data_IF_796207684351
#
_entry.id   IF_796207684351
#
_cell.length_a   1.000
_cell.length_b   1.000
_cell.length_c   1.000
_cell.angle_alpha   90.00
_cell.angle_beta   90.00
_cell.angle_gamma   90.00
#
_symmetry.space_group_name_H-M   'P 1'
#
loop_
_entity.id
_entity.type
_entity.pdbx_description
1 polymer ?
#
# COMPACT_ATOMS: atom_id res chain seq x y z
N UNK A 1 -15.98 -1.59 2.52
CA UNK A 1 -15.93 -1.36 3.79
C UNK A 1 -14.29 -0.90 3.94
N UNK A 2 -14.02 0.22 3.92
CA UNK A 2 -12.81 1.13 3.90
C UNK A 2 -12.19 1.63 5.21
N UNK A 3 -10.98 0.02 5.46
CA UNK A 3 -9.72 0.66 6.71
C UNK A 3 -8.05 1.17 6.27
N UNK A 4 -7.99 1.93 6.93
CA UNK A 4 -6.43 2.47 7.16
C UNK A 4 -5.35 1.76 7.34
N UNK A 5 -4.15 1.11 6.77
CA UNK A 5 -3.64 0.32 7.49
C UNK A 5 -1.72 0.93 7.09
N UNK A 6 -0.90 -0.12 7.67
CA UNK A 6 0.64 0.12 7.30
C UNK A 6 1.15 -1.17 6.81
N UNK A 7 1.96 -1.05 6.22
CA UNK A 7 2.73 -2.41 5.49
C UNK A 7 3.51 -3.02 6.84
N UNK A 8 3.56 -4.00 7.22
CA UNK A 8 4.79 -4.82 7.95
C UNK A 8 5.40 -5.76 7.28
N UNK A 9 6.42 -6.48 7.55
CA UNK A 9 6.99 -7.48 7.37
C UNK A 9 6.90 -8.28 8.93
N UNK A 10 6.45 -9.79 8.51
CA UNK A 10 6.69 -10.98 9.25
C UNK A 10 6.82 -11.87 9.17
N UNK A 11 6.99 -13.32 9.37
CA UNK A 11 7.89 -14.45 9.74
C UNK A 11 7.90 -14.85 8.34
N UNK A 12 7.75 -14.08 7.12
CA UNK A 12 7.88 -14.61 5.61
C UNK A 12 6.91 -16.15 5.33
N UNK A 13 5.81 -16.53 6.33
CA UNK A 13 5.13 -17.90 5.68
C UNK A 13 4.26 -18.00 4.97
N UNK A 14 3.84 -16.49 4.75
CA UNK A 14 3.02 -16.33 2.86
C UNK A 14 3.74 -17.02 1.76
N UNK A 15 5.13 -16.96 1.68
CA UNK A 15 5.64 -18.00 0.38
C UNK A 15 5.27 -19.15 0.26
N UNK A 16 5.39 -20.39 1.47
CA UNK A 16 4.88 -21.26 1.99
C UNK A 16 3.46 -21.36 2.31
N UNK A 17 2.45 -20.63 2.72
CA UNK A 17 1.56 -20.60 2.81
C UNK A 17 1.15 -20.77 1.05
N UNK A 18 1.13 -20.15 -0.02
CA UNK A 18 0.92 -19.59 -1.37
C UNK A 18 1.28 -21.01 -2.01
N UNK A 19 2.56 -21.46 -1.79
CA UNK A 19 3.25 -22.75 -2.29
C UNK A 19 2.20 -24.48 -1.63
N UNK A 20 1.57 -23.73 -0.65
CA UNK A 20 0.84 -25.40 -0.25
C UNK A 20 -0.60 -25.29 -0.77
N UNK A 21 -1.10 -24.26 -1.10
CA UNK A 21 -2.55 -24.04 -1.47
C UNK A 21 -2.47 -23.57 -3.10
N UNK A 22 -1.17 -23.35 -3.57
CA UNK A 22 -1.45 -22.86 -5.02
C UNK A 22 -2.63 -23.19 -6.27
N UNK A 23 -2.61 -24.47 -6.58
CA UNK A 23 -3.79 -25.07 -6.72
C UNK A 23 -4.88 -24.45 -6.90
N UNK A 24 -5.47 -24.68 -5.56
CA UNK A 24 -6.80 -24.33 -5.05
C UNK A 24 -6.92 -22.77 -5.29
N UNK A 25 -6.10 -22.06 -4.98
CA UNK A 25 -5.80 -20.45 -4.70
C UNK A 25 -5.95 -19.99 -6.83
N UNK A 26 -5.43 -20.77 -7.08
CA UNK A 26 -5.21 -20.49 -9.00
C UNK A 26 -7.18 -21.03 -9.26
N UNK A 27 -7.48 -22.14 -8.46
CA UNK A 27 -8.75 -22.50 -9.47
C UNK A 27 -10.01 -21.31 -8.41
N UNK A 28 -9.73 -21.27 -7.13
CA UNK A 28 -10.46 -20.30 -6.54
C UNK A 28 -10.14 -19.10 -7.00
N UNK A 29 -9.39 -18.07 -7.53
CA UNK A 29 -8.87 -16.69 -7.68
C UNK A 29 -9.59 -16.46 -9.54
N UNK A 30 -8.97 -17.01 -10.03
CA UNK A 30 -8.86 -17.46 -11.67
C UNK A 30 -7.28 -17.11 -11.76
N UNK A 31 -6.42 -16.62 -11.46
CA UNK A 31 -5.07 -16.32 -11.41
C UNK A 31 -4.00 -16.83 -10.42
N UNK A 32 -2.84 -17.15 -10.98
CA UNK A 32 -1.73 -17.48 -10.25
C UNK A 32 -1.15 -16.60 -9.32
N UNK A 33 -1.67 -16.66 -8.07
CA UNK A 33 -0.41 -15.60 -6.93
C UNK A 33 1.05 -15.75 -7.37
N UNK A 34 1.49 -14.34 -6.86
CA UNK A 34 2.72 -14.58 -6.14
C UNK A 34 2.74 -15.32 -5.49
N UNK A 35 4.53 -15.44 -5.24
CA UNK A 35 4.53 -16.65 -4.24
C UNK A 35 5.03 -15.77 -2.88
N UNK A 36 4.13 -14.83 -2.23
CA UNK A 36 4.31 -14.01 -0.60
C UNK A 36 2.60 -13.50 -0.68
N UNK A 37 2.81 -13.39 0.85
CA UNK A 37 1.29 -12.44 0.86
C UNK A 37 2.11 -11.18 1.59
N UNK A 38 1.27 -10.06 1.17
CA UNK A 38 1.65 -8.78 1.89
C UNK A 38 0.91 -8.44 3.15
N UNK A 39 0.98 -8.27 4.53
CA UNK A 39 1.15 -8.09 5.90
C UNK A 39 0.69 -6.59 5.74
N UNK A 40 -0.20 -6.31 6.01
CA UNK A 40 -0.95 -4.91 6.51
C UNK A 40 -1.43 -4.81 7.85
N UNK A 41 -0.73 -4.05 8.96
CA UNK A 41 -1.44 -3.92 9.64
C UNK A 41 -2.20 -3.14 9.97
N UNK A 42 -3.71 -3.24 10.66
CA UNK A 42 -5.08 -2.52 10.21
C UNK A 42 -5.11 -1.42 11.18
N UNK A 43 -5.47 -0.02 11.22
CA UNK A 43 -6.06 0.89 11.97
C UNK A 43 -7.15 0.54 12.83
N UNK A 44 -8.15 -0.36 12.59
CA UNK A 44 -9.47 -1.12 13.13
C UNK A 44 -9.21 -2.55 13.50
N UNK A 45 -9.71 -3.59 14.03
CA UNK A 45 -9.96 -4.57 13.49
C UNK A 45 -10.92 -4.98 12.83
N UNK A 46 -10.68 -6.27 11.52
CA UNK A 46 -11.93 -6.54 10.49
C UNK A 46 -11.17 -7.89 10.44
N UNK A 47 -12.84 -8.66 10.98
CA UNK A 47 -12.40 -9.95 10.69
C UNK A 47 -12.89 -10.22 8.73
N UNK A 48 -11.76 -10.56 8.56
CA UNK A 48 -12.03 -10.61 6.93
C UNK A 48 -13.07 -11.91 6.61
N UNK A 49 -13.03 -12.81 7.45
CA UNK A 49 -14.43 -14.14 7.38
C UNK A 49 -15.76 -13.65 6.71
N UNK A 50 -15.72 -12.24 7.57
CA UNK A 50 -17.18 -11.47 7.34
C UNK A 50 -17.26 -10.68 6.12
N UNK A 51 -16.09 -11.02 5.64
CA UNK A 51 -16.78 -9.73 4.40
C UNK A 51 -16.05 -11.47 2.94
N UNK A 52 -15.66 -12.65 3.56
CA UNK A 52 -15.20 -13.26 2.54
C UNK A 52 -16.37 -13.82 1.49
N UNK A 53 -15.79 -13.60 -0.19
CA UNK A 53 -17.09 -14.18 -0.95
C UNK A 53 -16.79 -15.64 -1.32
N UNK A 54 -15.12 -16.04 -1.22
CA UNK A 54 -14.81 -18.04 -1.21
C UNK A 54 -14.41 -18.39 -0.50
N UNK A 55 -14.11 -19.27 -0.08
CA UNK A 55 -13.17 -20.31 0.52
C UNK A 55 -12.56 -21.61 -0.17
N UNK A 56 -11.39 -21.96 0.77
CA UNK A 56 -10.56 -22.86 0.48
C UNK A 56 -11.16 -24.30 1.43
N UNK A 57 -11.70 -24.83 0.54
CA UNK A 57 -12.72 -26.62 1.46
C UNK A 57 -11.76 -27.94 0.85
N UNK A 58 -11.80 -28.38 1.61
CA UNK A 58 -12.01 -30.07 1.59
C UNK A 58 -13.22 -30.88 1.94
N UNK A 59 -13.40 -31.95 1.17
CA UNK A 59 -13.84 -33.03 1.40
C UNK A 59 -13.20 -34.10 1.78
N UNK A 60 -13.79 -34.20 3.41
CA UNK A 60 -12.64 -35.61 4.20
C UNK A 60 -13.23 -37.08 3.53
N UNK A 61 -12.20 -37.82 3.85
CA UNK A 61 -13.12 -38.99 3.57
C UNK A 61 -14.45 -39.85 4.37
N UNK A 62 -14.62 -39.29 5.14
CA UNK A 62 -16.05 -39.10 5.97
C UNK A 62 -17.36 -38.47 5.56
N UNK A 63 -16.68 -37.40 3.78
CA UNK A 63 -18.07 -37.03 3.69
C UNK A 63 -18.13 -34.93 4.31
N UNK A 64 -17.62 -35.30 5.27
CA UNK A 64 -17.82 -33.83 5.70
C UNK A 64 -16.52 -32.48 5.10
N UNK A 65 -17.06 -31.81 5.26
CA UNK A 65 -16.15 -30.28 4.48
C UNK A 65 -15.35 -29.61 5.62
N UNK A 66 -13.94 -29.16 5.60
CA UNK A 66 -13.23 -28.96 6.00
C UNK A 66 -12.86 -27.61 5.57
N UNK A 67 -13.19 -26.26 6.28
CA UNK A 67 -12.75 -24.99 5.56
C UNK A 67 -11.13 -24.53 6.14
N UNK A 68 -10.26 -24.78 5.18
CA UNK A 68 -8.76 -24.13 5.89
C UNK A 68 -8.56 -22.55 5.46
N UNK A 69 -9.57 -22.20 4.68
CA UNK A 69 -8.96 -20.49 4.53
C UNK A 69 -10.55 -19.68 4.14
N UNK A 70 -11.07 -18.64 4.43
CA UNK A 70 -11.63 -17.50 3.91
C UNK A 70 -10.88 -16.73 3.29
N UNK A 71 -11.74 -16.31 2.31
CA UNK A 71 -11.23 -15.07 1.01
C UNK A 71 -11.83 -14.25 0.56
N UNK A 72 -11.67 -12.90 0.98
CA UNK A 72 -12.06 -11.99 0.87
C UNK A 72 -11.68 -10.84 -0.55
N UNK A 73 -12.39 -10.24 -1.03
CA UNK A 73 -12.05 -9.06 -2.59
C UNK A 73 -12.18 -8.15 -2.29
N UNK A 74 -10.60 -7.78 -2.00
CA UNK A 74 -10.14 -6.35 -1.73
C UNK A 74 -9.34 -5.15 -3.01
N UNK A 75 -9.34 -4.36 -2.60
CA UNK A 75 -8.65 -3.28 -3.23
C UNK A 75 -7.81 -2.90 -2.41
N UNK A 76 -6.67 -2.79 -2.53
CA UNK A 76 -5.12 -1.78 -2.06
C UNK A 76 -4.89 -0.87 -2.47
N UNK A 77 -4.77 0.51 -2.11
CA UNK A 77 -4.55 1.46 -2.65
C UNK A 77 -3.22 2.09 -1.74
N UNK A 78 -1.55 1.66 -2.51
CA UNK A 78 -0.96 2.89 -1.92
C UNK A 78 -1.49 4.26 -1.55
N UNK A 79 -1.79 4.93 0.22
CA UNK A 79 -1.77 6.17 0.07
C UNK A 79 -0.11 6.69 -0.34
N UNK A 80 0.10 7.40 -1.05
CA UNK A 80 1.24 7.96 -1.35
C UNK A 80 2.33 8.95 -0.60
N UNK A 81 3.70 8.20 -0.02
CA UNK A 81 4.45 8.35 0.44
C UNK A 81 3.76 9.57 0.89
N UNK A 82 3.83 10.32 2.06
CA UNK A 82 3.74 11.53 2.38
C UNK A 82 4.66 12.34 1.77
N UNK A 83 4.70 13.32 0.87
CA UNK A 83 5.65 13.58 -0.01
C UNK A 83 6.56 14.68 1.03
N UNK A 84 7.34 14.16 1.68
CA UNK A 84 8.01 15.13 2.17
C UNK A 84 9.35 16.23 2.00
N UNK A 85 9.28 17.44 2.14
CA UNK A 85 10.30 18.07 1.72
C UNK A 85 10.80 18.70 3.06
N UNK A 86 11.83 17.96 3.85
CA UNK A 86 12.90 18.87 4.93
C UNK A 86 11.78 18.45 5.80
N UNK A 87 11.18 17.48 6.32
CA UNK A 87 10.73 16.59 7.68
C UNK A 87 8.80 17.34 6.98
N UNK A 88 8.61 18.38 6.03
CA UNK A 88 7.55 18.79 5.87
C UNK A 88 6.55 18.14 5.25
N UNK A 89 5.32 17.46 5.30
CA UNK A 89 4.75 16.64 4.52
C UNK A 89 3.70 17.34 4.05
N UNK A 90 3.96 17.26 2.68
CA UNK A 90 3.14 17.57 1.28
C UNK A 90 1.55 17.20 1.31
N UNK A 91 0.75 18.29 1.26
CA UNK A 91 -0.74 17.46 1.49
C UNK A 91 -1.61 17.73 0.18
N UNK A 92 -1.01 19.28 -0.72
CA UNK A 92 -1.35 19.42 -1.89
C UNK A 92 -1.67 20.70 -1.66
N UNK A 93 -1.76 21.53 -0.50
CA UNK A 93 -2.17 23.11 -0.78
C UNK A 93 -0.82 23.99 -0.22
N UNK A 94 0.36 23.34 -0.59
CA UNK A 94 1.47 24.17 -0.16
C UNK A 94 2.21 25.14 -2.01
N UNK A 95 2.58 26.09 -1.33
CA UNK A 95 3.19 27.15 -2.15
C UNK A 95 4.97 26.86 -1.96
N UNK A 96 5.65 27.04 -3.09
CA UNK A 96 7.17 27.11 -3.22
C UNK A 96 7.48 27.97 -3.82
N UNK A 97 8.34 28.53 -3.52
CA UNK A 97 9.05 30.01 -3.96
C UNK A 97 10.40 29.73 -3.65
N UNK A 98 11.28 30.02 -5.08
CA UNK A 98 12.80 29.20 -5.31
C UNK A 98 12.98 31.04 -5.19
N UNK A 99 14.51 31.03 -4.67
CA UNK A 99 15.40 32.14 -5.11
C UNK A 99 16.96 31.86 -4.50
N UNK A 100 17.87 32.73 -4.50
CA UNK A 100 18.94 32.79 -4.36
C UNK A 100 19.15 33.35 -2.40
N UNK A 101 20.05 32.20 -2.00
CA UNK A 101 20.67 32.57 -0.60
C UNK A 101 21.95 32.27 -0.55
N UNK A 102 22.74 33.71 -0.33
CA UNK A 102 24.10 34.11 -0.60
C UNK A 102 24.95 32.60 -1.88
N UNK A 103 24.52 33.05 -2.77
CA UNK A 103 24.86 32.70 -4.22
C UNK A 103 24.47 30.79 -4.28
N UNK A 104 23.52 30.30 -3.77
CA UNK A 104 23.33 29.15 -3.69
C UNK A 104 21.81 28.84 -3.87
N UNK A 105 21.37 28.17 -4.71
CA UNK A 105 19.87 28.02 -4.63
C UNK A 105 19.24 27.56 -3.65
N UNK A 106 17.84 28.16 -3.51
CA UNK A 106 17.39 28.35 -1.84
C UNK A 106 15.76 28.05 -2.35
N UNK A 107 14.76 27.61 -1.26
CA UNK A 107 13.47 27.61 -1.13
C UNK A 107 12.74 28.07 -0.31
N UNK A 108 11.23 28.65 -0.30
CA UNK A 108 10.67 28.60 0.52
C UNK A 108 9.51 28.07 0.68
N UNK A 109 8.70 27.41 1.52
CA UNK A 109 7.81 26.36 1.26
C UNK A 109 6.74 27.21 2.03
N UNK A 110 5.25 27.53 1.56
CA UNK A 110 4.25 27.83 2.40
C UNK A 110 3.22 26.64 2.78
N UNK A 111 2.36 26.71 2.99
CA UNK A 111 0.77 26.01 3.52
C UNK A 111 0.01 26.90 3.80
N UNK A 112 -1.17 26.87 3.01
CA UNK A 112 -2.40 27.67 3.12
C UNK A 112 -2.37 28.83 3.33
N UNK A 113 -0.97 29.42 2.60
CA UNK A 113 -0.69 30.94 2.87
C UNK A 113 0.54 30.91 3.84
N UNK A 114 0.27 30.83 5.14
CA UNK A 114 1.70 30.44 5.80
C UNK A 114 2.75 29.85 5.89
N UNK A 115 3.98 30.66 6.13
CA UNK A 115 5.49 30.50 6.25
C UNK A 115 5.85 29.47 6.99
N UNK A 116 6.17 28.09 6.48
CA UNK A 116 6.70 26.50 6.99
C UNK A 116 8.22 26.26 7.63
N UNK A 117 8.59 26.39 6.05
CA UNK A 117 10.25 26.62 6.48
C UNK A 117 10.73 26.97 4.89
N UNK A 118 12.28 27.24 5.10
CA UNK A 118 13.05 27.76 4.19
C UNK A 118 14.06 27.03 4.22
N UNK A 119 14.95 26.33 3.24
CA UNK A 119 16.21 25.74 2.95
C UNK A 119 16.79 26.02 1.94
N UNK A 120 18.41 25.58 2.05
CA UNK A 120 19.11 25.68 0.89
C UNK A 120 18.95 24.15 0.24
N UNK A 121 18.90 24.15 -1.09
CA UNK A 121 18.43 22.92 -2.12
C UNK A 121 19.73 22.40 -1.32
N UNK A 122 19.70 20.75 -1.33
CA UNK A 122 21.00 19.84 -0.81
C UNK A 122 21.15 18.89 -1.96
N UNK A 123 20.15 18.70 -1.92
CA UNK A 123 20.20 16.82 -2.91
C UNK A 123 19.23 17.36 -4.21
N UNK A 124 19.34 16.53 -5.28
CA UNK A 124 18.81 15.85 -6.39
C UNK A 124 16.91 15.88 -5.84
N UNK A 125 16.76 14.92 -4.81
CA UNK A 125 15.82 14.40 -4.23
C UNK A 125 14.66 16.24 -3.84
N UNK A 126 15.41 16.71 -2.98
CA UNK A 126 14.65 18.01 -3.18
C UNK A 126 14.54 18.70 -4.00
N UNK A 127 15.62 19.34 -5.02
CA UNK A 127 14.86 19.62 -6.22
C UNK A 127 14.44 18.61 -7.21
N UNK A 128 13.93 17.73 -7.14
CA UNK A 128 12.74 16.98 -7.89
C UNK A 128 11.17 17.38 -7.06
N UNK A 129 11.53 17.00 -5.62
CA UNK A 129 10.28 17.94 -5.23
C UNK A 129 9.89 19.06 -5.64
N UNK A 130 10.61 20.11 -5.40
CA UNK A 130 10.45 21.38 -5.41
C UNK A 130 9.63 21.58 -6.85
N UNK A 131 10.47 21.26 -8.45
CA UNK A 131 10.24 21.14 -9.65
C UNK A 131 8.49 20.64 -9.51
N UNK A 132 8.16 19.30 -9.10
CA UNK A 132 6.97 19.31 -8.82
C UNK A 132 5.74 19.87 -8.35
N UNK A 133 6.50 20.23 -7.11
CA UNK A 133 5.36 21.40 -6.61
C UNK A 133 5.55 22.85 -7.30
N UNK A 134 6.27 23.24 -8.10
CA UNK A 134 6.32 24.43 -8.71
C UNK A 134 5.13 24.13 -9.96
N UNK A 135 5.19 23.06 -10.48
CA UNK A 135 4.89 22.23 -12.12
C UNK A 135 3.46 22.35 -11.65
N UNK A 136 2.92 21.73 -10.56
CA UNK A 136 2.06 21.11 -9.90
C UNK A 136 1.09 22.97 -9.31
N UNK A 137 1.65 23.94 -9.16
CA UNK A 137 1.22 25.44 -8.80
C UNK A 137 0.79 25.70 -10.07
N UNK A 138 1.48 25.52 -11.17
CA UNK A 138 1.15 25.99 -12.79
C UNK A 138 -0.01 25.61 -12.97
N UNK A 139 -0.88 24.85 -12.46
CA UNK A 139 -1.84 23.76 -12.87
C UNK A 139 -0.91 22.80 -14.21
N UNK A 140 -0.11 22.30 -14.50
CA UNK A 140 0.17 21.60 -15.35
C UNK A 140 0.07 20.16 -14.74
N UNK A 141 -0.69 19.07 -15.25
CA UNK A 141 -0.81 17.91 -15.06
C UNK A 141 0.86 17.43 -14.67
N UNK A 142 0.87 16.89 -13.62
CA UNK A 142 2.86 16.46 -12.99
C UNK A 142 1.96 14.81 -12.81
N UNK A 143 2.58 14.29 -13.53
CA UNK A 143 2.99 12.87 -13.46
C UNK A 143 4.41 12.80 -12.01
N UNK A 144 3.58 12.54 -10.92
CA UNK A 144 4.41 12.51 -10.19
C UNK A 144 5.73 12.01 -10.40
N UNK A 145 7.27 11.66 -9.84
CA UNK A 145 8.28 11.64 -10.32
C UNK A 145 8.43 10.13 -10.01
N UNK A 146 8.76 9.79 -11.14
CA UNK A 146 8.45 8.08 -11.71
C UNK A 146 8.67 6.97 -10.62
N UNK A 147 7.67 7.14 -10.05
CA UNK A 147 7.83 6.16 -8.90
C UNK A 147 5.90 5.57 -8.52
N UNK A 148 6.61 3.82 -8.99
CA UNK A 148 5.70 3.24 -9.21
C UNK A 148 4.54 3.27 -10.15
N UNK A 149 3.90 2.57 -11.00
CA UNK A 149 2.97 2.69 -12.44
C UNK A 149 1.15 2.49 -11.73
N UNK A 150 1.55 1.65 -11.15
CA UNK A 150 0.47 0.92 -10.23
C UNK A 150 0.01 1.77 -8.98
N UNK A 151 -0.76 2.39 -8.22
CA UNK A 151 -1.15 2.65 -7.27
C UNK A 151 -2.47 2.14 -6.31
N UNK A 152 -2.39 0.95 -6.95
CA UNK A 152 -3.89 0.73 -6.48
C UNK A 152 -4.04 -0.66 -7.24
N UNK A 153 -4.53 -1.67 -6.23
CA UNK A 153 -4.14 -3.45 -7.01
C UNK A 153 -5.34 -4.31 -6.83
N UNK A 154 -6.21 -4.49 -7.62
CA UNK A 154 -7.57 -5.38 -7.39
C UNK A 154 -6.54 -6.78 -6.61
N UNK A 155 -7.10 -7.48 -5.71
CA UNK A 155 -6.52 -8.46 -4.38
C UNK A 155 -7.39 -9.09 -3.40
N UNK A 156 -6.74 -10.25 -2.62
CA UNK A 156 -7.59 -10.79 -1.93
C UNK A 156 -7.26 -10.89 -0.91
N UNK A 157 -7.82 -10.30 0.43
CA UNK A 157 -7.07 -10.87 1.89
C UNK A 157 -7.79 -12.46 2.06
N UNK A 158 -6.50 -13.06 2.31
CA UNK A 158 -6.82 -14.38 3.66
C UNK A 158 -6.89 -14.48 4.47
N UNK A 159 -8.01 -15.30 5.30
CA UNK A 159 -7.77 -15.37 6.66
C UNK A 159 -7.79 -17.35 6.70
N UNK A 160 -6.95 -17.77 7.36
CA UNK A 160 -6.48 -19.34 7.37
C UNK A 160 -7.51 -19.15 9.12
N UNK A 161 -8.38 -20.54 9.04
CA UNK A 161 -8.87 -21.16 9.52
C UNK A 161 -7.99 -21.78 11.14
N UNK A 162 -6.89 -22.29 10.69
CA UNK A 162 -6.06 -23.01 11.40
C UNK A 162 -4.83 -21.98 11.54
N UNK A 163 -4.19 -21.27 12.28
CA UNK A 163 -2.68 -20.43 12.49
C UNK A 163 -2.98 -19.47 13.32
N UNK A 164 -1.91 -18.51 13.83
CA UNK A 164 -1.67 -17.18 14.41
C UNK A 164 -2.03 -16.32 13.15
N UNK A 165 -3.31 -16.11 13.67
CA UNK A 165 -3.98 -15.01 12.74
C UNK A 165 -4.81 -13.79 13.62
N UNK A 166 -4.66 -12.40 14.04
CA UNK A 166 -4.94 -11.53 14.09
C UNK A 166 -5.27 -10.57 13.36
N UNK A 167 -6.67 -10.01 13.77
CA UNK A 167 -7.82 -9.18 13.49
C UNK A 167 -7.42 -8.04 13.22
N UNK A 168 -6.13 -7.67 14.38
CA UNK A 168 -5.58 -6.23 13.82
C UNK A 168 -4.90 -6.29 12.84
N UNK A 169 -4.56 -7.49 11.59
CA UNK A 169 -3.73 -7.51 10.28
C UNK A 169 -4.32 -8.61 9.29
N UNK A 170 -3.84 -7.80 7.97
CA UNK A 170 -4.71 -8.50 7.18
C UNK A 170 -3.49 -9.37 6.41
N UNK A 171 -3.34 -10.40 5.77
CA UNK A 171 -2.40 -10.70 4.61
C UNK A 171 -3.22 -11.00 3.28
N UNK A 172 -2.42 -10.25 2.44
CA UNK A 172 -3.00 -10.04 1.22
C UNK A 172 -2.42 -10.80 -0.22
N UNK A 173 -2.92 -11.02 -0.74
CA UNK A 173 -2.88 -12.32 -2.41
C UNK A 173 -3.22 -11.84 -3.37
N UNK A 174 -1.76 -11.38 -4.25
CA UNK A 174 -2.24 -10.54 -5.48
C UNK A 174 -1.75 -11.26 -6.79
N UNK A 175 -2.02 -10.89 -7.74
CA UNK A 175 -0.98 -11.45 -8.64
C UNK A 175 0.37 -11.26 -9.07
N UNK A 176 0.82 -9.86 -8.43
CA UNK A 176 1.90 -9.09 -8.21
C UNK A 176 2.64 -9.15 -7.31
N UNK A 177 4.05 -9.29 -7.16
CA UNK A 177 4.81 -8.46 -6.66
C UNK A 177 4.47 -6.73 -5.86
N UNK A 178 3.74 -6.89 -5.02
CA UNK A 178 2.84 -5.36 -4.58
C UNK A 178 4.07 -4.36 -3.96
N UNK A 179 4.99 -4.83 -3.33
CA UNK A 179 6.10 -4.39 -2.65
C UNK A 179 6.86 -3.59 -3.91
N UNK A 180 7.44 -4.53 -5.31
CA UNK A 180 7.88 -4.08 -5.77
C UNK A 180 7.26 -3.70 -7.00
N UNK A 181 5.71 -3.53 -7.46
CA UNK A 181 5.19 -3.10 -8.53
C UNK A 181 4.69 -1.96 -8.19
N UNK A 182 4.24 -1.75 -6.59
CA UNK A 182 3.86 -0.33 -6.18
C UNK A 182 4.29 0.44 -5.50
N UNK A 183 6.24 -0.14 -5.48
CA UNK A 183 6.78 0.53 -4.58
C UNK A 183 6.70 1.13 -2.91
N UNK A 184 5.73 -0.59 -2.25
CA UNK A 184 5.35 0.20 -0.70
C UNK A 184 6.75 -0.61 0.30
N UNK A 185 7.04 -0.44 1.07
CA UNK A 185 7.79 -0.27 1.75
C UNK A 185 7.12 -0.58 3.57
N UNK A 186 8.27 -1.06 4.20
CA UNK A 186 7.73 -1.49 6.03
C UNK A 186 6.99 0.08 6.30
N UNK A 187 6.13 0.23 7.30
CA UNK A 187 5.25 1.56 7.62
C UNK A 187 5.08 2.12 6.80
N UNK A 188 4.70 1.95 5.29
CA UNK A 188 4.13 2.50 4.45
C UNK A 188 2.62 3.04 4.63
N UNK A 189 1.85 3.71 4.63
CA UNK A 189 0.43 3.90 4.64
C UNK A 189 -0.23 3.34 3.91
N UNK A 190 -1.44 2.46 3.91
CA UNK A 190 -2.20 1.84 2.60
C UNK A 190 -4.06 2.32 3.11
N UNK A 191 -4.48 1.92 2.37
CA UNK A 191 -6.03 1.95 2.22
C UNK A 191 -6.47 0.28 1.84
N UNK A 192 -7.14 -0.30 2.05
CA UNK A 192 -7.78 -1.60 2.06
C UNK A 192 -9.43 -1.48 1.92
N UNK A 193 -10.02 -1.39 0.79
CA UNK A 193 -11.53 -1.33 0.46
C UNK A 193 -11.58 -2.79 0.26
N UNK A 194 -12.53 -3.57 1.28
CA UNK A 194 -13.33 -4.42 1.05
C UNK A 194 -14.30 -4.87 0.19
N UNK A 195 -14.34 -5.15 -0.86
CA UNK A 195 -15.58 -5.40 -2.02
C UNK A 195 -16.57 -6.59 -1.88
N UNK A 196 -17.51 -5.98 -2.08
CA UNK A 196 -19.02 -6.85 -1.75
C UNK A 196 -19.14 -7.78 -3.35
#
# INVERSE_FOLDING_TARGET
MIVSGKIISSVRRGGDLIKKYEPRLIGALGFRPFHGTLNIKLGKDVDVQEHSTKTIEFILTDGKRKVDAYLAPVRVKALSERMVLRDVPIEGDEMVTLYKWKGKDAFSLRKKGKFVTWDIIRSDADRQMIEYLIRRQEGKSTGAPEKSKIRECDCWAIKLVDGPQDESSAEIIAKIDMRDKMGLKDDDSVQIEFLR
#
